data_IF_796605404384
#
_entry.id   IF_796605404384
#
_cell.length_a   1.000
_cell.length_b   1.000
_cell.length_c   1.000
_cell.angle_alpha   90.00
_cell.angle_beta   90.00
_cell.angle_gamma   90.00
#
_symmetry.space_group_name_H-M   'P 1'
#
loop_
_entity.id
_entity.type
_entity.pdbx_description
1 polymer ?
#
# COMPACT_ATOMS: atom_id res chain seq x y z
N UNK A 1 16.74 -16.36 0.85
CA UNK A 1 15.94 -17.68 1.03
C UNK A 1 14.35 -17.39 0.61
N UNK A 2 14.09 -16.51 0.71
CA UNK A 2 12.76 -16.25 0.59
C UNK A 2 12.56 -16.24 -0.82
N UNK A 3 12.86 -15.63 -1.75
CA UNK A 3 13.04 -15.11 -3.63
C UNK A 3 12.75 -15.92 -4.36
N UNK A 4 11.66 -15.70 -5.22
CA UNK A 4 10.99 -16.13 -6.11
C UNK A 4 10.51 -17.50 -5.93
N UNK A 5 10.13 -17.89 -7.45
CA UNK A 5 9.46 -19.66 -6.98
C UNK A 5 9.86 -20.48 -6.69
N UNK A 6 11.25 -20.67 -5.86
CA UNK A 6 11.91 -21.59 -5.21
C UNK A 6 12.20 -21.33 -3.36
N UNK A 7 11.63 -19.59 -3.65
CA UNK A 7 11.34 -19.33 -1.97
C UNK A 7 11.26 -20.18 -0.97
N UNK A 8 11.93 -20.56 -0.14
CA UNK A 8 11.31 -21.00 1.48
C UNK A 8 10.45 -20.16 2.31
N UNK A 9 9.77 -20.45 3.30
CA UNK A 9 8.79 -19.87 4.15
C UNK A 9 9.97 -20.23 5.13
N UNK A 10 10.48 -18.95 6.31
CA UNK A 10 11.13 -19.03 7.47
C UNK A 10 10.04 -18.77 8.33
N UNK A 11 10.74 -19.28 9.70
CA UNK A 11 10.13 -19.15 11.05
C UNK A 11 10.67 -17.93 11.65
N UNK A 12 9.95 -16.87 12.14
CA UNK A 12 10.60 -15.39 13.14
C UNK A 12 9.69 -15.63 14.55
N UNK A 13 10.72 -15.67 15.15
CA UNK A 13 10.39 -16.02 16.59
C UNK A 13 10.51 -14.99 17.09
N UNK A 14 9.15 -14.56 17.74
CA UNK A 14 8.06 -13.52 18.49
C UNK A 14 8.76 -13.28 19.63
N UNK A 15 9.37 -12.33 20.83
CA UNK A 15 9.46 -12.46 22.06
C UNK A 15 7.85 -12.91 22.86
N UNK A 16 6.62 -12.41 22.07
CA UNK A 16 5.33 -13.11 22.90
C UNK A 16 4.36 -13.04 21.94
N UNK A 17 3.66 -14.43 21.83
CA UNK A 17 2.28 -15.07 21.13
C UNK A 17 3.47 -15.73 20.47
N UNK A 18 2.44 -15.94 19.11
CA UNK A 18 2.34 -17.43 17.93
C UNK A 18 3.47 -17.21 17.31
N UNK A 19 4.64 -18.12 16.84
CA UNK A 19 5.49 -17.57 15.92
C UNK A 19 4.78 -17.20 14.02
N UNK A 20 5.36 -16.68 13.56
CA UNK A 20 5.34 -16.43 12.25
C UNK A 20 5.81 -17.04 11.19
N UNK A 21 5.20 -17.97 10.56
CA UNK A 21 5.56 -18.90 9.67
C UNK A 21 5.40 -17.95 8.22
N UNK A 22 6.46 -16.98 7.40
CA UNK A 22 6.17 -16.60 6.35
C UNK A 22 7.08 -16.60 5.27
N UNK A 23 6.51 -16.44 4.11
CA UNK A 23 7.78 -15.97 2.85
C UNK A 23 8.11 -14.54 2.39
N UNK A 24 7.36 -14.05 3.09
CA UNK A 24 7.35 -12.49 2.29
C UNK A 24 8.10 -11.79 3.38
N UNK A 25 8.87 -10.81 2.24
CA UNK A 25 10.17 -10.15 2.60
C UNK A 25 9.79 -8.77 3.34
N UNK A 26 8.98 -8.20 2.85
CA UNK A 26 8.82 -6.96 4.16
C UNK A 26 8.07 -7.21 5.37
N UNK A 27 7.60 -8.49 5.56
CA UNK A 27 7.11 -9.39 7.23
C UNK A 27 8.96 -9.93 8.21
N UNK A 28 9.35 -10.31 6.87
CA UNK A 28 10.15 -10.90 7.41
C UNK A 28 11.55 -9.39 7.53
N UNK A 29 11.66 -8.62 6.89
CA UNK A 29 12.66 -7.55 7.30
C UNK A 29 11.99 -6.49 8.54
N UNK A 30 11.05 -6.58 8.71
CA UNK A 30 10.36 -5.96 9.95
C UNK A 30 10.70 -6.94 11.55
N UNK A 31 10.97 -7.77 11.07
CA UNK A 31 11.23 -8.42 12.28
C UNK A 31 12.60 -8.66 12.95
N UNK A 32 13.51 -7.83 12.16
CA UNK A 32 14.85 -8.05 11.63
C UNK A 32 15.75 -6.91 12.61
N UNK A 33 15.95 -7.04 13.48
CA UNK A 33 16.83 -6.06 14.86
C UNK A 33 18.12 -6.40 15.19
N UNK A 34 19.33 -5.44 15.28
CA UNK A 34 20.66 -5.88 15.28
C UNK A 34 20.19 -4.71 17.00
N UNK A 35 21.70 -5.51 17.99
CA UNK A 35 21.50 -5.10 19.07
C UNK A 35 22.84 -3.81 19.22
N UNK A 36 23.68 -3.90 18.21
CA UNK A 36 24.51 -2.75 18.09
C UNK A 36 23.78 -1.80 17.40
N UNK A 37 23.46 -0.37 17.87
CA UNK A 37 22.65 0.74 17.36
C UNK A 37 23.50 0.85 15.99
N UNK A 38 24.36 0.82 15.95
CA UNK A 38 25.42 1.66 14.56
C UNK A 38 24.80 0.68 13.72
N UNK A 39 25.20 -0.78 14.08
CA UNK A 39 24.45 -1.65 13.03
C UNK A 39 22.75 -1.95 12.52
N UNK A 40 22.32 -1.48 13.23
CA UNK A 40 20.95 -1.11 13.31
C UNK A 40 20.59 -0.35 12.56
N UNK A 41 21.34 1.11 12.23
CA UNK A 41 20.92 2.20 11.25
C UNK A 41 21.03 1.32 9.81
N UNK A 42 21.76 0.24 9.47
CA UNK A 42 21.80 -0.33 8.12
C UNK A 42 20.77 -1.01 8.47
N UNK A 43 20.03 -1.45 9.24
CA UNK A 43 18.75 -2.65 9.10
C UNK A 43 17.86 -2.04 8.92
N UNK A 44 17.77 -0.31 9.38
CA UNK A 44 16.06 0.32 9.23
C UNK A 44 16.51 1.11 7.81
N UNK A 45 17.68 1.28 7.32
CA UNK A 45 17.50 1.72 6.31
C UNK A 45 16.81 0.66 4.83
N UNK A 46 17.42 -0.72 5.11
CA UNK A 46 17.01 -1.78 4.05
C UNK A 46 15.43 -2.31 4.63
N UNK A 47 14.88 -1.87 6.05
CA UNK A 47 13.72 -1.76 6.21
C UNK A 47 12.68 -0.85 5.64
N UNK A 48 13.21 0.48 5.66
CA UNK A 48 12.51 1.92 4.82
C UNK A 48 12.19 1.43 3.20
N UNK A 49 13.39 0.74 2.64
CA UNK A 49 13.50 0.60 1.40
C UNK A 49 12.29 -0.79 1.16
N UNK A 50 12.49 -1.59 1.46
CA UNK A 50 11.13 -2.86 1.86
C UNK A 50 9.74 -1.86 1.70
N UNK A 51 9.57 -1.34 3.08
CA UNK A 51 8.14 -0.81 3.31
C UNK A 51 7.83 -0.06 1.66
N UNK A 52 8.69 1.00 1.45
CA UNK A 52 8.19 1.97 0.07
C UNK A 52 8.17 0.53 -1.24
N UNK A 53 9.01 -0.07 -0.97
CA UNK A 53 8.18 -0.84 -2.48
C UNK A 53 7.09 -1.37 -1.84
N UNK A 54 6.83 -2.01 -1.15
CA UNK A 54 5.66 -2.45 -0.35
C UNK A 54 4.41 -1.57 -0.63
N UNK A 55 4.46 -0.31 -0.27
CA UNK A 55 3.30 0.69 -0.46
C UNK A 55 3.06 1.10 -1.66
N UNK A 56 4.39 0.87 -2.50
CA UNK A 56 3.99 1.51 -4.22
C UNK A 56 3.36 0.22 -4.84
N UNK A 57 4.13 -0.44 -4.80
CA UNK A 57 3.91 -1.91 -5.41
C UNK A 57 3.29 -3.41 -5.13
N UNK A 58 3.29 -3.37 -3.79
CA UNK A 58 2.92 -4.97 -3.01
C UNK A 58 3.79 -5.76 -3.38
N UNK A 59 4.55 -5.74 -4.06
CA UNK A 59 5.93 -6.85 -4.29
C UNK A 59 6.96 -6.03 -4.78
N UNK A 60 7.87 -7.74 -4.87
CA UNK A 60 9.31 -7.21 -5.20
C UNK A 60 10.08 -6.66 -3.71
N UNK A 61 9.61 -7.00 -2.24
CA UNK A 61 10.21 -6.36 -1.05
C UNK A 61 11.44 -7.49 -0.95
N UNK A 62 11.48 -8.84 -1.16
CA UNK A 62 12.52 -9.34 -1.31
C UNK A 62 13.93 -9.34 -2.25
N UNK A 63 13.25 -8.84 -3.17
CA UNK A 63 14.23 -8.44 -4.37
C UNK A 63 15.11 -6.67 -4.07
N UNK A 64 14.04 -5.78 -3.44
CA UNK A 64 14.96 -4.70 -3.24
C UNK A 64 15.66 -5.17 -2.28
N UNK A 65 15.48 -5.79 -1.31
CA UNK A 65 16.62 -6.11 0.08
C UNK A 65 17.69 -6.80 -0.82
N UNK A 66 17.66 -7.81 -1.43
CA UNK A 66 19.01 -8.39 -2.44
C UNK A 66 19.36 -7.31 -3.27
N UNK A 67 18.89 -6.58 -3.71
CA UNK A 67 19.32 -5.25 -4.86
C UNK A 67 20.36 -4.26 -3.95
N UNK A 68 19.85 -4.08 -2.81
CA UNK A 68 20.22 -3.04 -2.00
C UNK A 68 21.64 -3.61 -1.20
N UNK A 69 21.61 -4.30 -0.70
CA UNK A 69 22.48 -5.14 -0.12
C UNK A 69 23.62 -5.60 -1.33
N UNK A 70 23.78 -5.91 -2.41
CA UNK A 70 24.50 -6.10 -3.64
C UNK A 70 25.11 -4.52 -4.16
N UNK A 71 24.61 -4.00 -4.28
CA UNK A 71 24.67 -2.29 -4.63
C UNK A 71 25.75 -1.80 -3.28
N UNK A 72 25.28 -2.15 -2.00
CA UNK A 72 25.95 -1.80 -0.83
C UNK A 72 27.63 -2.32 -1.07
N UNK A 73 27.32 -3.64 -0.75
CA UNK A 73 28.88 -4.41 -1.05
C UNK A 73 29.69 -3.86 -1.91
N UNK A 74 29.33 -3.45 -3.25
CA UNK A 74 29.82 -3.00 -4.33
C UNK A 74 30.76 -2.15 -4.60
N UNK A 75 29.68 -1.35 -3.69
CA UNK A 75 29.39 0.47 -3.44
C UNK A 75 30.87 0.65 -2.59
N UNK A 76 30.74 -0.02 -1.25
CA UNK A 76 31.93 0.29 -0.49
C UNK A 76 32.94 -0.63 -0.59
N UNK A 77 33.19 -1.52 -1.21
CA UNK A 77 34.53 -2.10 -2.20
C UNK A 77 35.11 -1.14 -2.86
N UNK A 78 34.62 -0.18 -3.41
CA UNK A 78 35.20 0.82 -4.23
C UNK A 78 35.20 2.08 -3.38
N UNK A 79 34.77 2.50 -2.27
CA UNK A 79 35.10 3.31 -1.42
C UNK A 79 36.30 3.36 -0.58
N UNK A 80 36.04 1.84 -0.01
CA UNK A 80 37.57 1.11 0.42
C UNK A 80 38.84 1.13 -0.62
N UNK A 81 38.32 1.12 -1.54
CA UNK A 81 39.75 1.11 -2.82
C UNK A 81 40.17 2.58 -3.22
N UNK A 82 39.13 3.57 -2.40
CA UNK A 82 39.70 5.14 -2.59
C UNK A 82 38.71 5.83 -4.00
N UNK A 83 37.91 5.10 -4.32
CA UNK A 83 36.78 6.00 -5.34
C UNK A 83 35.96 6.93 -4.49
N UNK A 84 35.50 8.13 -4.95
CA UNK A 84 34.74 9.33 -4.35
C UNK A 84 33.58 8.71 -4.65
N UNK A 85 32.75 8.74 -3.13
CA UNK A 85 31.23 8.54 -3.07
C UNK A 85 30.52 9.00 -3.36
N UNK A 86 30.53 10.57 -3.83
CA UNK A 86 29.50 10.88 -4.20
C UNK A 86 29.73 10.96 -6.08
N UNK A 87 31.14 10.62 -6.46
CA UNK A 87 31.61 10.51 -8.07
C UNK A 87 30.59 8.32 -8.66
N UNK A 88 30.79 8.03 -7.26
CA UNK A 88 29.96 7.06 -7.05
C UNK A 88 28.72 6.68 -7.35
N UNK A 89 27.58 7.72 -6.87
CA UNK A 89 26.33 8.21 -6.28
C UNK A 89 25.99 8.54 -7.71
N UNK A 90 26.34 9.40 -8.37
CA UNK A 90 25.97 10.14 -9.56
C UNK A 90 26.30 9.21 -10.33
N UNK A 91 27.11 7.95 -11.07
CA UNK A 91 26.95 7.06 -11.62
C UNK A 91 26.13 5.70 -11.49
N UNK A 92 25.64 5.77 -10.13
CA UNK A 92 24.38 4.88 -9.70
C UNK A 92 23.29 5.22 -9.83
N UNK A 93 22.69 6.88 -10.13
CA UNK A 93 21.50 7.61 -10.32
C UNK A 93 21.60 7.54 -11.88
N UNK A 94 22.61 7.70 -12.32
CA UNK A 94 22.33 7.78 -13.91
C UNK A 94 22.21 6.29 -14.41
N UNK A 95 23.00 5.50 -14.06
CA UNK A 95 22.58 3.72 -13.96
C UNK A 95 21.19 3.59 -14.04
N UNK A 96 20.97 3.88 -13.00
CA UNK A 96 19.28 3.52 -12.82
C UNK A 96 18.06 4.44 -13.39
N UNK A 97 18.59 5.40 -14.20
CA UNK A 97 17.54 5.81 -15.13
C UNK A 97 17.59 5.49 -16.36
N UNK A 98 18.91 4.24 -17.04
CA UNK A 98 19.11 4.01 -18.21
C UNK A 98 18.09 2.24 -18.26
N UNK A 99 18.56 2.24 -16.78
CA UNK A 99 17.71 0.45 -16.30
C UNK A 99 16.10 1.03 -16.59
N UNK A 100 15.71 2.22 -15.73
CA UNK A 100 14.37 2.05 -15.83
C UNK A 100 13.88 2.40 -17.29
N UNK A 101 15.02 3.16 -18.23
CA UNK A 101 14.21 3.21 -19.77
C UNK A 101 14.39 1.96 -20.35
N UNK A 102 14.92 1.10 -19.89
CA UNK A 102 14.78 -0.21 -20.76
C UNK A 102 13.63 -1.37 -20.57
N UNK A 103 14.15 -0.99 -18.86
CA UNK A 103 12.59 -1.51 -18.12
C UNK A 103 10.88 -1.39 -18.85
N UNK A 104 11.11 0.02 -18.80
CA UNK A 104 9.78 0.26 -19.65
C UNK A 104 9.56 -0.36 -20.70
N UNK A 105 10.56 -0.13 -21.63
CA UNK A 105 10.40 -0.81 -23.28
C UNK A 105 10.23 -1.86 -23.30
N UNK A 106 10.73 -2.96 -21.77
CA UNK A 106 10.47 -4.18 -21.96
C UNK A 106 9.42 -4.32 -21.11
N UNK A 107 8.49 -3.91 -20.43
CA UNK A 107 7.29 -4.02 -19.73
C UNK A 107 6.04 -4.27 -20.82
N UNK A 108 5.67 -5.53 -20.65
CA UNK A 108 4.38 -5.76 -21.25
C UNK A 108 3.03 -6.05 -20.12
N UNK A 109 2.10 -4.81 -21.36
CA UNK A 109 0.97 -4.77 -20.15
C UNK A 109 -0.32 -5.80 -20.39
N UNK A 110 -0.67 -5.79 -18.70
CA UNK A 110 -1.54 -6.63 -18.63
C UNK A 110 -2.83 -6.64 -19.38
N UNK A 111 -3.37 -6.93 -19.84
CA UNK A 111 -5.42 -6.63 -20.61
C UNK A 111 -5.64 -7.48 -20.68
N UNK A 112 -5.58 -9.13 -20.54
CA UNK A 112 -6.40 -10.33 -20.45
C UNK A 112 -7.00 -10.76 -19.33
N UNK A 113 -7.70 -11.48 -18.82
CA UNK A 113 -8.13 -11.87 -17.99
C UNK A 113 -7.30 -13.25 -17.13
N UNK A 114 -6.48 -14.08 -18.21
CA UNK A 114 -5.43 -15.19 -17.87
C UNK A 114 -4.66 -14.45 -17.40
N UNK A 115 -4.23 -13.02 -18.02
CA UNK A 115 -2.98 -12.57 -17.87
C UNK A 115 -3.08 -11.98 -16.19
N UNK A 116 -3.63 -11.50 -16.35
CA UNK A 116 -3.95 -10.95 -14.28
C UNK A 116 -4.11 -12.13 -13.54
N UNK A 117 -5.13 -13.53 -14.21
CA UNK A 117 -4.79 -14.66 -12.82
C UNK A 117 -3.61 -15.33 -12.84
N UNK A 118 -2.69 -14.90 -13.72
CA UNK A 118 -0.97 -15.24 -14.20
C UNK A 118 -0.29 -14.62 -12.60
N UNK A 119 -0.26 -13.43 -12.64
CA UNK A 119 -0.06 -12.47 -11.82
C UNK A 119 -0.29 -12.89 -10.30
N UNK A 120 -1.93 -12.70 -10.04
CA UNK A 120 -2.49 -12.52 -9.22
C UNK A 120 -2.43 -14.62 -8.43
N UNK A 121 -1.90 -15.38 -9.05
CA UNK A 121 -1.57 -16.74 -8.68
C UNK A 121 0.06 -16.67 -8.55
N UNK A 122 0.89 -15.94 -8.40
CA UNK A 122 2.44 -15.64 -8.50
C UNK A 122 2.17 -14.97 -7.12
N UNK A 123 1.51 -13.95 -7.06
CA UNK A 123 1.26 -13.14 -5.66
C UNK A 123 0.54 -13.99 -4.59
N UNK A 124 -0.16 -14.88 -5.25
CA UNK A 124 -0.72 -15.99 -3.97
C UNK A 124 -0.27 -17.20 -3.48
N UNK A 125 1.32 -16.50 -3.87
CA UNK A 125 2.46 -17.64 -3.79
C UNK A 125 2.21 -19.33 -4.77
N UNK A 126 1.65 -18.88 -6.00
CA UNK A 126 1.33 -20.57 -6.66
C UNK A 126 -0.36 -21.02 -6.33
N UNK A 127 -0.49 -20.03 -5.58
CA UNK A 127 -2.08 -20.86 -5.64
C UNK A 127 -2.90 -20.44 -6.69
N UNK A 128 -3.72 -21.42 -7.69
CA UNK A 128 -4.39 -21.06 -8.71
C UNK A 128 -6.00 -20.76 -8.44
N UNK A 129 -6.30 -21.45 -7.42
CA UNK A 129 -7.60 -20.94 -7.34
C UNK A 129 -7.95 -19.45 -6.59
N UNK A 130 -6.87 -19.61 -5.76
CA UNK A 130 -7.02 -17.54 -5.20
C UNK A 130 -6.51 -17.14 -6.40
N UNK A 131 -5.78 -17.14 -7.57
CA UNK A 131 -5.23 -16.82 -8.82
C UNK A 131 -6.36 -16.31 -8.95
N UNK A 132 -7.54 -17.36 -10.28
CA UNK A 132 -8.55 -17.17 -10.93
C UNK A 132 -9.67 -16.36 -10.51
N UNK A 133 -10.03 -16.62 -8.65
CA UNK A 133 -10.96 -15.69 -8.15
C UNK A 133 -10.49 -14.49 -7.94
N UNK A 134 -9.17 -14.00 -7.79
CA UNK A 134 -8.76 -12.02 -7.70
C UNK A 134 -8.68 -12.41 -9.33
N UNK A 135 -8.63 -12.70 -9.93
CA UNK A 135 -8.97 -12.44 -11.82
C UNK A 135 -9.92 -11.84 -11.72
N UNK A 136 -10.95 -12.96 -11.55
CA UNK A 136 -12.81 -12.78 -11.44
C UNK A 136 -13.10 -11.41 -11.13
N UNK A 137 -12.28 -11.54 -9.87
CA UNK A 137 -12.95 -10.11 -8.99
C UNK A 137 -12.83 -8.67 -9.93
N UNK A 138 -11.45 -8.44 -10.50
CA UNK A 138 -10.99 -7.74 -11.32
C UNK A 138 -11.60 -7.54 -13.07
N UNK A 139 -12.66 -8.78 -12.92
CA UNK A 139 -13.00 -8.79 -14.33
C UNK A 139 -14.39 -7.97 -14.67
N UNK A 140 -14.83 -8.35 -12.57
CA UNK A 140 -16.52 -7.79 -12.19
C UNK A 140 -16.28 -6.22 -11.79
N UNK A 141 -15.15 -5.79 -11.08
CA UNK A 141 -15.04 -4.78 -10.28
C UNK A 141 -14.37 -3.53 -11.18
N UNK A 142 -13.86 -4.12 -12.59
CA UNK A 142 -12.91 -3.08 -13.60
C UNK A 142 -11.64 -2.51 -13.27
N UNK A 143 -11.01 -1.86 -13.94
CA UNK A 143 -9.70 -1.62 -13.48
C UNK A 143 -9.97 -0.74 -12.69
N UNK A 144 -10.51 0.11 -12.10
CA UNK A 144 -10.58 1.38 -11.51
C UNK A 144 -11.11 1.50 -10.11
N UNK A 145 -11.74 -0.26 -9.69
CA UNK A 145 -12.34 -0.82 -8.75
C UNK A 145 -11.52 -1.20 -7.80
N UNK A 146 -11.73 -0.94 -6.25
CA UNK A 146 -11.06 -1.12 -5.25
C UNK A 146 -10.95 -2.35 -4.75
N UNK A 147 -10.79 -3.08 -4.22
CA UNK A 147 -10.21 -4.68 -4.01
C UNK A 147 -9.39 -4.38 -2.65
N UNK A 148 -10.50 -5.33 -1.72
CA UNK A 148 -9.80 -5.25 -0.34
C UNK A 148 -9.66 -6.86 0.17
N UNK A 149 -8.72 -7.03 1.03
CA UNK A 149 -8.61 -8.58 1.48
C UNK A 149 -8.61 -8.96 2.88
N UNK A 150 -9.53 -9.43 3.47
CA UNK A 150 -9.59 -9.45 4.74
C UNK A 150 -9.52 -10.54 5.38
N UNK A 151 -9.50 -11.19 6.89
CA UNK A 151 -9.44 -12.35 7.14
C UNK A 151 -11.33 -12.90 7.09
N UNK A 152 -11.02 -14.12 6.77
CA UNK A 152 -12.54 -14.59 6.85
C UNK A 152 -13.21 -14.90 8.17
N UNK A 153 -14.27 -14.87 8.11
CA UNK A 153 -14.92 -15.31 9.65
C UNK A 153 -15.01 -16.97 9.94
N UNK A 154 -15.13 -17.32 8.40
CA UNK A 154 -15.38 -18.91 7.81
C UNK A 154 -14.16 -19.28 7.79
N UNK A 155 -14.25 -20.71 6.95
CA UNK A 155 -13.16 -21.68 6.81
C UNK A 155 -12.99 -21.83 5.66
N UNK A 156 -13.74 -20.86 4.84
CA UNK A 156 -14.00 -20.80 3.08
C UNK A 156 -13.60 -19.51 2.89
N UNK A 157 -12.86 -19.30 1.05
CA UNK A 157 -12.64 -17.99 0.99
C UNK A 157 -13.91 -17.41 0.36
N UNK A 158 -14.45 -16.29 0.75
CA UNK A 158 -15.51 -15.81 0.18
C UNK A 158 -15.12 -14.42 -0.90
N UNK A 159 -16.21 -13.76 -1.87
CA UNK A 159 -16.02 -13.02 -2.17
C UNK A 159 -17.18 -11.94 -2.31
N UNK A 160 -17.10 -11.04 -1.90
CA UNK A 160 -18.58 -9.94 -1.78
C UNK A 160 -18.15 -8.91 -2.49
N UNK A 161 -19.46 -8.26 -3.21
CA UNK A 161 -19.46 -7.06 -3.83
C UNK A 161 -20.24 -6.15 -3.16
N UNK A 162 -19.56 -4.93 -2.57
CA UNK A 162 -20.16 -3.76 -2.39
C UNK A 162 -20.26 -3.08 -4.15
N UNK A 163 -21.66 -2.44 -4.17
CA UNK A 163 -21.82 -1.60 -5.10
C UNK A 163 -21.08 -0.15 -4.49
N UNK A 164 -20.38 1.16 -5.01
CA UNK A 164 -19.86 2.15 -4.55
C UNK A 164 -18.49 2.34 -3.87
N UNK A 165 -17.97 2.70 -3.21
CA UNK A 165 -16.83 3.12 -2.60
C UNK A 165 -16.12 2.61 -0.84
N UNK A 166 -15.41 1.72 -0.62
CA UNK A 166 -15.43 1.69 0.57
C UNK A 166 -13.82 2.43 1.41
N UNK A 167 -14.04 2.93 2.22
CA UNK A 167 -12.80 3.56 2.81
C UNK A 167 -12.91 3.07 4.46
N UNK A 168 -11.06 2.75 4.57
CA UNK A 168 -10.58 2.82 5.90
C UNK A 168 -10.93 3.54 7.09
N UNK A 169 -11.34 4.91 6.91
CA UNK A 169 -11.52 5.90 7.67
C UNK A 169 -12.70 6.28 7.53
N UNK A 170 -13.61 6.40 8.52
CA UNK A 170 -14.77 6.42 9.10
C UNK A 170 -14.80 8.45 9.24
N UNK A 171 -16.34 8.48 9.81
CA UNK A 171 -16.40 10.21 10.05
C UNK A 171 -15.39 10.41 11.24
N UNK A 172 -15.07 11.62 11.07
CA UNK A 172 -13.99 12.51 11.67
C UNK A 172 -14.56 12.90 13.37
N UNK A 173 -15.20 12.71 13.61
CA UNK A 173 -16.10 13.08 14.95
C UNK A 173 -17.36 12.29 15.00
N UNK A 174 -17.86 11.62 16.14
CA UNK A 174 -18.78 11.28 16.41
C UNK A 174 -20.08 11.92 16.79
N UNK A 175 -19.87 13.18 16.71
CA UNK A 175 -21.05 14.34 16.23
C UNK A 175 -21.84 14.31 15.53
N UNK A 176 -21.34 13.33 14.25
CA UNK A 176 -21.56 12.96 13.05
C UNK A 176 -22.91 11.60 12.95
N UNK A 177 -22.40 10.76 13.99
CA UNK A 177 -23.39 9.95 14.16
C UNK A 177 -24.85 10.40 14.27
N UNK A 178 -25.73 9.70 13.49
CA UNK A 178 -27.30 9.98 13.38
C UNK A 178 -28.00 8.66 13.87
N UNK A 179 -27.10 7.82 13.87
CA UNK A 179 -27.66 6.44 14.32
C UNK A 179 -26.93 5.94 15.60
N UNK A 180 -27.62 6.46 16.63
CA UNK A 180 -26.46 5.62 18.14
C UNK A 180 -26.71 4.44 18.67
N UNK A 181 -27.85 3.61 17.98
CA UNK A 181 -27.88 2.08 18.47
C UNK A 181 -26.79 1.11 17.11
N UNK A 182 -26.25 1.96 15.96
CA UNK A 182 -25.05 0.85 15.18
C UNK A 182 -24.18 1.86 15.22
N UNK A 183 -23.92 2.90 15.99
CA UNK A 183 -22.82 4.22 15.90
C UNK A 183 -22.65 4.30 14.01
N UNK A 184 -23.25 4.40 13.47
CA UNK A 184 -23.14 4.42 11.90
C UNK A 184 -23.98 5.96 11.38
N UNK A 185 -23.05 6.67 10.78
CA UNK A 185 -23.95 7.96 9.80
C UNK A 185 -24.43 7.66 8.50
N UNK A 186 -25.89 7.40 8.43
CA UNK A 186 -26.20 7.38 7.21
C UNK A 186 -27.00 8.57 6.62
N UNK A 187 -26.65 8.64 5.23
CA UNK A 187 -27.24 9.50 4.21
C UNK A 187 -27.40 8.96 3.18
N UNK A 188 -28.95 9.45 3.08
CA UNK A 188 -29.79 8.91 1.41
C UNK A 188 -29.19 10.53 0.39
N UNK A 189 -28.72 10.07 -0.84
CA UNK A 189 -28.58 10.91 -1.33
C UNK A 189 -27.95 11.97 -1.42
N UNK A 190 -26.61 12.04 -1.01
CA UNK A 190 -25.90 13.11 -0.21
C UNK A 190 -25.75 13.75 -1.69
N UNK A 191 -25.13 14.95 -1.30
CA UNK A 191 -24.14 15.63 -2.00
C UNK A 191 -22.36 15.24 -1.54
N UNK A 192 -22.11 14.84 -2.41
CA UNK A 192 -20.19 14.83 -2.31
C UNK A 192 -19.53 16.02 -2.80
N UNK A 193 -18.79 15.89 -1.58
CA UNK A 193 -17.55 16.86 -1.99
C UNK A 193 -16.05 16.31 -1.69
N UNK A 194 -15.01 16.51 -2.68
CA UNK A 194 -13.90 15.79 -2.38
C UNK A 194 -12.85 16.44 -2.85
N UNK A 195 -11.82 16.92 -1.81
CA UNK A 195 -10.91 17.63 -1.61
C UNK A 195 -9.41 17.28 -1.09
N UNK A 196 -8.32 17.25 -1.77
CA UNK A 196 -6.87 17.00 -1.14
C UNK A 196 -6.67 17.84 -0.13
N UNK A 197 -7.31 18.73 0.28
CA UNK A 197 -6.68 20.13 1.21
C UNK A 197 -7.10 19.51 2.36
N UNK A 198 -6.24 20.48 3.26
CA UNK A 198 -6.99 20.18 4.66
C UNK A 198 -7.53 21.65 5.00
N UNK A 199 -9.22 21.37 5.56
CA UNK A 199 -10.19 22.25 6.11
C UNK A 199 -9.92 22.70 7.41
N UNK A 200 -9.41 24.06 7.57
CA UNK A 200 -9.22 24.70 8.64
C UNK A 200 -9.77 25.45 9.43
N UNK A 201 -10.48 26.08 8.70
CA UNK A 201 -11.44 27.50 8.84
C UNK A 201 -12.93 27.47 7.87
N UNK A 202 -13.63 28.30 8.51
CA UNK A 202 -14.89 28.71 8.44
C UNK A 202 -15.44 28.84 6.73
N UNK A 203 -14.09 29.95 6.33
CA UNK A 203 -14.29 30.10 4.79
C UNK A 203 -14.14 29.08 3.82
N UNK A 204 -13.30 28.13 4.45
CA UNK A 204 -12.59 26.68 3.47
C UNK A 204 -14.31 26.09 3.09
N UNK A 205 -15.18 26.12 3.78
CA UNK A 205 -16.30 24.76 3.92
C UNK A 205 -17.63 26.12 3.96
N UNK A 206 -18.02 27.25 3.57
CA UNK A 206 -18.68 28.14 3.52
C UNK A 206 -18.85 28.57 2.29
N UNK A 207 -18.42 28.80 1.27
CA UNK A 207 -18.27 28.97 -0.20
C UNK A 207 -19.03 27.51 -0.80
N UNK A 208 -18.85 26.42 -0.25
CA UNK A 208 -19.37 24.57 -0.52
C UNK A 208 -20.81 24.75 -0.03
N UNK A 209 -21.04 24.97 1.23
CA UNK A 209 -22.55 25.10 2.01
C UNK A 209 -23.21 26.10 1.42
N UNK A 210 -22.98 27.13 1.08
CA UNK A 210 -23.70 28.18 1.01
C UNK A 210 -24.30 27.53 -0.81
N UNK A 211 -23.39 26.90 -1.82
CA UNK A 211 -23.78 26.54 -2.80
C UNK A 211 -24.85 25.08 -2.62
N UNK A 212 -24.44 24.22 -1.75
CA UNK A 212 -25.46 22.96 -1.63
C UNK A 212 -26.41 23.64 -0.47
N UNK A 213 -26.15 23.88 0.36
CA UNK A 213 -27.94 24.74 1.28
C UNK A 213 -28.75 25.39 -0.04
N UNK A 214 -28.06 26.11 -0.87
CA UNK A 214 -28.83 26.84 -2.19
C UNK A 214 -29.91 25.76 -3.19
N UNK A 215 -29.17 25.14 -3.28
CA UNK A 215 -29.28 23.94 -4.29
C UNK A 215 -30.39 23.05 -4.34
N UNK A 216 -30.58 22.41 -2.84
CA UNK A 216 -31.41 21.44 -2.36
C UNK A 216 -31.46 21.16 -0.98
N UNK A 217 -32.88 20.52 -0.35
CA UNK A 217 -32.36 20.38 0.79
C UNK A 217 -31.77 18.27 1.21
N UNK A 218 -30.58 18.40 0.87
CA UNK A 218 -29.76 17.41 0.80
C UNK A 218 -28.79 17.33 1.92
N UNK A 219 -28.21 15.90 2.48
CA UNK A 219 -26.97 15.94 3.20
C UNK A 219 -25.98 16.29 2.19
N UNK A 220 -25.14 16.77 2.83
CA UNK A 220 -23.67 16.50 2.24
C UNK A 220 -22.52 15.82 2.74
N UNK A 221 -21.65 14.72 2.33
CA UNK A 221 -20.63 14.36 2.61
C UNK A 221 -19.21 15.34 2.02
N UNK A 222 -18.71 15.34 3.16
CA UNK A 222 -17.23 15.88 2.86
C UNK A 222 -15.89 15.13 2.88
N UNK A 223 -15.31 14.64 2.21
CA UNK A 223 -14.12 14.11 1.74
C UNK A 223 -12.86 14.77 1.84
N UNK A 224 -11.75 15.08 2.61
CA UNK A 224 -10.99 15.58 2.61
C UNK A 224 -9.86 14.88 3.18
N UNK A 225 -8.28 15.44 3.05
CA UNK A 225 -6.99 15.15 3.69
C UNK A 225 -7.69 15.19 5.34
N UNK A 226 -8.04 15.92 5.66
CA UNK A 226 -8.17 16.36 6.99
C UNK A 226 -9.13 17.73 7.54
N UNK A 227 -10.04 17.56 8.45
CA UNK A 227 -11.04 18.23 8.75
C UNK A 227 -10.71 18.99 10.26
N UNK A 228 -10.27 20.37 10.29
CA UNK A 228 -10.05 20.76 12.21
C UNK A 228 -10.52 21.94 12.64
N UNK A 229 -10.32 21.99 13.97
CA UNK A 229 -10.78 23.68 14.07
C UNK A 229 -11.91 24.44 13.70
N UNK A 230 -12.21 25.33 13.56
CA UNK A 230 -13.59 25.93 13.00
C UNK A 230 -14.07 25.30 11.84
N UNK A 231 -13.75 24.49 11.02
CA UNK A 231 -14.38 24.13 9.34
C UNK A 231 -14.75 22.59 10.11
N UNK A 232 -14.37 21.88 10.96
CA UNK A 232 -15.29 20.95 11.85
C UNK A 232 -15.88 21.18 12.73
N UNK A 233 -16.40 22.57 13.41
CA UNK A 233 -17.40 22.98 14.12
C UNK A 233 -18.84 23.48 13.58
#
# INVERSE_FOLDING_TARGET
TTLGPRGRNVALAKSFGSQIVTKDGVTVAKEIEEKDPFKNVGVEMIKEAANRVNELAGDGTTTVTVLAQSIANVGFKNVAAGANPISLKRGLDKGTEIILEELSKKAKKITTKEEISQVATISTNNDKDLGDMIAGVFDKVGKDGVITVEEAKGFKDEVEYTEGMEFDNGYVSAYFVNNPETLETVMENPYIFITDKKLSNLQDIQAIAEKVLGAADRPMVIIADDIENQALA
#
